data_IF_282200825628
#
_entry.id   IF_282200825628
#
_cell.length_a   1.000
_cell.length_b   1.000
_cell.length_c   1.000
_cell.angle_alpha   90.00
_cell.angle_beta   90.00
_cell.angle_gamma   90.00
#
_symmetry.space_group_name_H-M   'P 1'
#
loop_
_entity.id
_entity.type
_entity.pdbx_description
1 polymer ?
#
# COMPACT_ATOMS: atom_id res chain seq x y z
N UNK A 1 40.13 -38.73 15.72
CA UNK A 1 40.48 -36.91 14.82
C UNK A 1 39.43 -36.95 14.03
N UNK A 2 38.31 -36.85 13.77
CA UNK A 2 37.21 -36.89 12.83
C UNK A 2 36.25 -35.55 12.73
N UNK A 3 36.21 -34.95 14.65
CA UNK A 3 35.24 -34.04 15.35
C UNK A 3 35.19 -32.45 14.39
N UNK A 4 36.36 -32.16 13.80
CA UNK A 4 37.08 -30.68 13.92
C UNK A 4 36.13 -30.13 12.13
N UNK A 5 35.84 -30.83 11.23
CA UNK A 5 35.69 -31.08 10.35
C UNK A 5 34.64 -30.62 9.61
N UNK A 6 33.36 -31.38 10.69
CA UNK A 6 31.58 -31.09 10.48
C UNK A 6 31.37 -29.84 11.16
N UNK A 7 32.40 -29.35 12.22
CA UNK A 7 31.86 -28.15 13.10
C UNK A 7 31.79 -26.67 11.85
N UNK A 8 33.01 -26.92 11.07
CA UNK A 8 33.70 -25.78 10.11
C UNK A 8 32.61 -25.95 9.00
N UNK A 9 32.18 -26.55 8.57
CA UNK A 9 31.04 -26.84 7.09
C UNK A 9 29.92 -26.63 7.59
N UNK A 10 29.25 -26.64 9.02
CA UNK A 10 27.85 -26.26 9.23
C UNK A 10 28.38 -24.62 9.73
N UNK A 11 29.03 -24.31 10.36
CA UNK A 11 29.55 -22.50 10.37
C UNK A 11 29.31 -21.81 8.56
N UNK A 12 30.19 -22.45 7.61
CA UNK A 12 29.87 -21.41 6.35
C UNK A 12 27.98 -21.40 6.02
N UNK A 13 27.71 -22.73 6.07
CA UNK A 13 26.39 -22.53 6.09
C UNK A 13 25.61 -22.00 6.31
N UNK A 14 25.84 -21.59 7.82
CA UNK A 14 24.86 -20.15 8.63
C UNK A 14 25.26 -19.21 8.09
N UNK A 15 26.44 -18.73 7.52
CA UNK A 15 27.12 -17.11 7.20
C UNK A 15 26.80 -17.00 5.95
N UNK A 16 26.40 -18.11 5.08
CA UNK A 16 26.03 -17.92 3.46
C UNK A 16 24.72 -17.65 3.81
N UNK A 17 23.60 -18.52 4.56
CA UNK A 17 22.23 -18.03 4.76
C UNK A 17 21.92 -16.74 5.07
N UNK A 18 22.73 -16.23 6.54
CA UNK A 18 22.89 -15.14 6.88
C UNK A 18 22.73 -13.84 5.33
N UNK A 19 23.84 -14.01 5.00
CA UNK A 19 24.06 -13.33 3.57
C UNK A 19 23.15 -13.37 2.76
N UNK A 20 22.11 -14.66 2.12
CA UNK A 20 21.34 -14.66 1.24
C UNK A 20 20.18 -14.09 1.86
N UNK A 21 19.72 -14.08 3.00
CA UNK A 21 18.41 -14.16 3.45
C UNK A 21 17.61 -12.99 2.97
N UNK A 22 18.53 -12.11 3.53
CA UNK A 22 17.27 -10.32 3.44
C UNK A 22 17.49 -10.04 2.12
N UNK A 23 18.15 -10.23 1.17
CA UNK A 23 18.01 -10.08 -0.36
C UNK A 23 16.91 -11.04 -0.74
N UNK A 24 16.44 -12.16 -0.24
CA UNK A 24 15.72 -13.43 -0.91
C UNK A 24 14.24 -12.87 -0.03
N UNK A 25 14.14 -12.12 0.89
CA UNK A 25 12.93 -11.62 1.57
C UNK A 25 12.82 -10.39 1.22
N UNK A 26 13.92 -9.32 0.65
CA UNK A 26 13.38 -7.94 0.21
C UNK A 26 12.64 -8.32 -1.21
N UNK A 27 13.68 -9.08 -1.87
CA UNK A 27 13.15 -9.78 -3.36
C UNK A 27 11.34 -9.91 -3.54
N UNK A 28 11.31 -11.21 -2.69
CA UNK A 28 9.49 -11.54 -2.67
C UNK A 28 8.81 -10.42 -2.01
N UNK A 29 9.46 -9.38 -1.13
CA UNK A 29 8.83 -8.15 -0.54
C UNK A 29 8.32 -7.06 -1.99
N UNK A 30 9.22 -7.50 -3.09
CA UNK A 30 8.82 -6.95 -4.42
C UNK A 30 9.77 -5.43 -4.10
N UNK A 31 10.70 -5.57 -2.90
CA UNK A 31 11.32 -4.18 -3.04
C UNK A 31 11.98 -3.70 -4.11
N UNK A 32 12.33 -2.23 -4.64
CA UNK A 32 13.67 -2.14 -5.29
C UNK A 32 14.76 -1.49 -4.41
N UNK A 33 15.77 -1.57 -5.54
CA UNK A 33 17.19 -1.35 -4.60
C UNK A 33 16.87 -0.11 -4.16
N UNK A 34 18.07 -0.10 -3.37
CA UNK A 34 18.29 1.45 -2.67
C UNK A 34 18.88 2.37 -3.85
N UNK A 35 19.64 2.07 -4.39
CA UNK A 35 20.10 2.72 -5.49
C UNK A 35 19.84 2.89 -6.96
N UNK A 36 18.64 2.82 -7.24
CA UNK A 36 17.69 3.04 -8.16
C UNK A 36 17.35 1.32 -9.11
N UNK A 37 18.11 -0.03 -8.69
CA UNK A 37 18.11 -1.18 -9.17
C UNK A 37 16.90 -1.57 -9.30
N UNK A 38 15.71 -2.04 -10.62
CA UNK A 38 14.62 -2.80 -10.47
C UNK A 38 14.01 -3.73 -9.10
N UNK A 39 15.52 -4.53 -8.63
CA UNK A 39 15.14 -5.41 -7.72
C UNK A 39 16.12 -5.04 -6.43
N UNK A 40 15.28 -5.38 -5.32
CA UNK A 40 16.59 -5.29 -3.98
C UNK A 40 17.03 -6.84 -3.42
N UNK A 41 16.95 -7.68 -4.21
CA UNK A 41 17.54 -9.01 -4.14
C UNK A 41 18.64 -8.78 -5.06
N UNK A 42 19.02 -8.74 -5.88
CA UNK A 42 20.29 -8.31 -6.47
C UNK A 42 21.12 -7.18 -6.23
N UNK A 43 20.69 -6.28 -5.68
CA UNK A 43 20.73 -5.12 -4.95
C UNK A 43 21.91 -5.27 -3.44
N UNK A 44 21.07 -6.49 -2.67
CA UNK A 44 21.35 -6.79 -1.63
C UNK A 44 22.13 -7.57 -1.27
N UNK A 45 22.38 -8.35 -2.43
CA UNK A 45 23.30 -9.84 -2.49
C UNK A 45 24.55 -9.33 -2.43
N UNK A 46 25.08 -8.43 -3.54
CA UNK A 46 26.47 -7.85 -4.04
C UNK A 46 27.02 -6.66 -2.85
N UNK A 47 27.97 -7.11 -2.02
CA UNK A 47 28.72 -6.40 -1.19
C UNK A 47 29.28 -4.64 -1.26
N UNK A 48 29.48 -4.22 -2.51
CA UNK A 48 29.81 -3.44 -3.31
C UNK A 48 29.25 -1.89 -2.71
N UNK A 49 30.32 -1.36 -2.35
CA UNK A 49 29.65 0.21 -1.68
C UNK A 49 28.99 1.27 -2.70
N UNK A 50 28.23 0.61 -3.67
CA UNK A 50 27.34 1.23 -4.72
C UNK A 50 26.40 0.19 -4.91
N UNK A 51 26.09 -0.95 -4.03
CA UNK A 51 25.11 -1.77 -3.53
C UNK A 51 24.54 -1.62 -2.50
N UNK A 52 23.10 -1.75 -2.58
CA UNK A 52 22.74 -2.23 -1.01
C UNK A 52 23.30 -3.06 0.56
N UNK A 53 24.04 -4.24 -0.27
CA UNK A 53 24.10 -5.11 0.44
C UNK A 53 25.60 -4.38 1.53
N UNK A 54 25.99 -3.24 1.02
CA UNK A 54 27.34 -3.25 2.20
C UNK A 54 26.63 -2.47 3.24
N UNK A 55 25.17 -1.75 3.10
CA UNK A 55 24.72 -1.99 4.79
C UNK A 55 24.55 -3.08 5.18
N UNK A 56 24.25 -4.02 5.16
CA UNK A 56 24.24 -5.31 5.81
C UNK A 56 25.71 -6.10 6.65
N UNK A 57 26.57 -5.02 5.74
CA UNK A 57 28.07 -5.44 6.87
C UNK A 57 27.91 -5.49 8.21
N UNK A 58 28.21 -4.47 8.41
CA UNK A 58 27.50 -3.87 10.00
C UNK A 58 26.98 -5.08 11.06
N UNK A 59 25.92 -5.82 10.76
CA UNK A 59 25.18 -6.20 11.34
C UNK A 59 25.59 -7.27 11.10
N UNK A 60 26.11 -8.09 9.81
CA UNK A 60 26.70 -9.10 9.71
C UNK A 60 27.76 -9.63 10.08
N UNK A 61 28.53 -8.44 10.43
CA UNK A 61 29.86 -9.05 11.25
C UNK A 61 29.58 -9.15 12.36
N UNK A 62 28.79 -8.90 13.46
CA UNK A 62 28.29 -9.13 14.54
C UNK A 62 27.86 -10.32 14.60
N UNK A 63 27.42 -11.02 13.35
CA UNK A 63 26.80 -12.39 13.45
C UNK A 63 27.81 -13.32 13.11
N UNK A 64 28.96 -13.02 12.14
CA UNK A 64 30.08 -13.58 12.43
C UNK A 64 30.73 -13.67 13.66
N UNK A 65 30.67 -12.92 14.41
CA UNK A 65 31.49 -12.94 15.93
C UNK A 65 30.44 -14.63 16.79
N UNK A 66 29.07 -13.77 16.59
CA UNK A 66 28.64 -15.02 17.19
C UNK A 66 28.53 -16.38 16.99
N UNK A 67 28.46 -16.62 15.48
CA UNK A 67 29.03 -18.05 14.67
C UNK A 67 29.91 -18.96 15.15
N UNK A 68 30.85 -17.97 15.09
CA UNK A 68 32.38 -18.26 15.64
C UNK A 68 33.14 -18.50 17.28
N UNK A 69 31.78 -17.89 17.92
CA UNK A 69 31.89 -17.66 19.06
C UNK A 69 31.36 -18.96 19.47
N UNK A 70 30.30 -19.15 19.39
CA UNK A 70 29.57 -20.48 19.87
C UNK A 70 29.75 -21.29 18.95
N UNK A 71 31.08 -21.81 18.16
CA UNK A 71 31.31 -22.56 17.29
C UNK A 71 32.67 -23.34 18.18
N UNK A 72 33.38 -22.50 18.54
CA UNK A 72 34.76 -23.21 20.12
C UNK A 72 34.42 -22.95 21.06
N UNK A 73 32.84 -23.07 21.66
CA UNK A 73 32.79 -23.83 23.35
C UNK A 73 31.94 -25.19 23.34
N UNK A 74 31.64 -25.67 22.00
CA UNK A 74 30.43 -26.81 22.25
C UNK A 74 31.22 -28.07 22.73
N UNK A 75 32.43 -28.30 22.80
CA UNK A 75 33.49 -29.66 23.35
C UNK A 75 33.97 -29.15 24.91
N UNK A 76 33.68 -28.10 25.51
CA UNK A 76 34.27 -27.74 26.28
C UNK A 76 33.26 -27.43 27.67
N UNK A 77 31.46 -27.02 27.55
CA UNK A 77 30.99 -26.53 28.67
C UNK A 77 30.17 -27.76 29.31
N UNK A 78 30.15 -28.62 28.96
CA UNK A 78 29.69 -29.81 29.18
C UNK A 78 29.69 -30.30 31.09
N UNK A 79 30.45 -29.79 31.54
CA UNK A 79 30.70 -30.58 32.42
C UNK A 79 31.53 -29.83 34.09
N UNK A 80 31.02 -28.71 34.14
CA UNK A 80 31.02 -27.40 35.68
C UNK A 80 29.71 -26.73 35.56
N UNK A 81 28.96 -27.30 36.30
CA UNK A 81 27.31 -26.88 37.19
C UNK A 81 28.12 -25.70 37.86
N UNK A 82 28.71 -24.69 37.43
CA UNK A 82 28.86 -23.28 37.98
C UNK A 82 28.19 -22.31 36.82
N UNK A 83 27.00 -21.64 38.09
CA UNK A 83 26.29 -20.49 37.44
C UNK A 83 27.40 -18.91 37.61
N UNK A 84 28.22 -19.54 36.56
CA UNK A 84 29.13 -17.82 36.65
C UNK A 84 28.55 -17.31 35.15
N UNK A 85 27.21 -16.41 34.93
CA UNK A 85 26.83 -16.01 34.16
C UNK A 85 27.95 -15.34 33.84
N UNK A 86 28.61 -15.62 32.63
CA UNK A 86 29.82 -14.84 31.63
C UNK A 86 28.48 -14.32 30.49
N UNK A 87 29.23 -13.21 29.99
CA UNK A 87 28.76 -12.50 29.15
C UNK A 87 27.98 -13.31 27.65
N UNK A 88 28.53 -14.45 27.82
CA UNK A 88 27.47 -15.55 26.73
C UNK A 88 25.94 -15.55 27.44
N UNK A 89 25.95 -15.34 28.60
CA UNK A 89 24.11 -15.28 28.68
C UNK A 89 23.39 -14.31 28.51
N UNK A 90 23.50 -13.03 28.11
CA UNK A 90 23.07 -12.04 27.66
C UNK A 90 23.06 -12.04 26.25
N UNK A 91 23.61 -12.81 25.64
CA UNK A 91 23.41 -12.72 24.07
C UNK A 91 22.38 -13.42 23.57
N UNK A 92 21.80 -14.29 23.95
CA UNK A 92 20.01 -13.63 23.66
C UNK A 92 18.86 -12.85 23.82
N UNK A 93 19.52 -12.26 24.77
CA UNK A 93 18.88 -11.01 25.30
C UNK A 93 19.13 -9.93 24.54
N UNK A 94 20.22 -9.31 24.09
CA UNK A 94 20.84 -8.79 23.24
C UNK A 94 20.47 -8.88 22.01
N UNK A 95 20.39 -10.28 21.48
CA UNK A 95 19.92 -10.34 20.05
C UNK A 95 18.23 -10.39 19.61
N UNK A 96 17.74 -11.08 20.99
CA UNK A 96 16.00 -11.00 21.12
C UNK A 96 15.98 -9.27 20.74
N UNK A 97 16.59 -8.40 21.60
CA UNK A 97 16.35 -6.54 21.65
C UNK A 97 16.29 -6.42 20.40
N UNK A 98 17.63 -6.63 19.63
CA UNK A 98 17.86 -6.30 18.05
C UNK A 98 16.90 -6.56 17.02
N UNK A 99 16.29 -7.60 17.01
CA UNK A 99 15.28 -8.62 16.63
C UNK A 99 13.93 -7.55 16.84
N UNK A 100 13.83 -7.43 18.20
CA UNK A 100 12.25 -6.59 18.14
C UNK A 100 12.65 -5.11 17.61
N UNK A 101 13.52 -4.21 17.71
CA UNK A 101 13.84 -2.63 17.86
C UNK A 101 13.87 -2.71 16.47
N UNK A 102 14.43 -3.77 15.09
CA UNK A 102 14.63 -3.64 13.93
C UNK A 102 13.60 -4.04 13.79
N UNK A 103 12.64 -5.02 13.77
CA UNK A 103 10.89 -5.35 13.79
C UNK A 103 10.21 -4.16 13.97
N UNK A 104 10.35 -3.04 14.79
CA UNK A 104 9.77 -2.09 15.21
C UNK A 104 10.06 -1.12 13.89
N UNK A 105 11.40 -0.74 13.24
CA UNK A 105 11.63 -0.38 12.36
C UNK A 105 11.15 -0.97 11.12
N UNK A 106 10.77 -2.01 10.77
CA UNK A 106 9.95 -2.57 10.01
C UNK A 106 8.91 -2.07 9.40
N UNK A 107 7.88 -1.99 10.90
CA UNK A 107 6.48 -1.63 10.77
C UNK A 107 6.18 -0.24 10.32
N UNK A 108 5.70 0.83 9.90
CA UNK A 108 5.10 2.02 10.03
C UNK A 108 3.92 2.57 11.00
N UNK A 109 4.83 2.94 11.87
CA UNK A 109 4.46 3.44 13.17
C UNK A 109 3.51 4.10 13.35
N UNK A 110 4.08 5.40 11.90
CA UNK A 110 2.98 6.35 11.42
C UNK A 110 1.59 6.12 11.40
N UNK A 111 1.39 5.34 10.78
CA UNK A 111 0.42 4.56 9.47
C UNK A 111 -0.59 4.25 10.70
N UNK A 112 0.08 3.27 11.77
CA UNK A 112 -0.58 2.20 13.17
C UNK A 112 -1.31 3.40 13.66
N UNK A 113 -0.40 4.83 14.18
CA UNK A 113 -0.67 6.07 14.85
C UNK A 113 -1.83 6.58 14.54
N UNK A 114 -1.66 6.69 12.84
CA UNK A 114 -2.98 7.85 12.89
C UNK A 114 -3.85 6.70 13.09
N UNK A 115 -3.67 5.76 12.07
CA UNK A 115 -5.60 4.38 12.37
C UNK A 115 -5.83 4.45 13.88
N UNK A 116 -4.48 4.52 14.67
CA UNK A 116 -5.14 4.21 16.14
C UNK A 116 -6.20 5.99 16.60
N UNK A 117 -5.44 6.85 15.94
CA UNK A 117 -6.39 8.21 16.10
C UNK A 117 -6.71 9.16 15.63
N UNK A 118 -7.22 8.09 13.90
CA UNK A 118 -8.49 8.61 12.90
C UNK A 118 -8.51 7.58 12.54
N UNK A 119 -9.86 7.50 11.76
CA UNK A 119 -10.69 6.96 11.29
C UNK A 119 -10.36 6.13 9.65
N UNK A 120 -8.91 6.72 9.74
CA UNK A 120 -7.76 6.09 8.53
C UNK A 120 -7.82 4.20 9.15
N UNK A 121 -7.81 3.08 7.66
CA UNK A 121 -7.83 1.98 8.46
C UNK A 121 -6.36 1.46 9.00
N UNK A 122 -6.27 1.33 9.79
CA UNK A 122 -4.46 0.30 10.81
C UNK A 122 -4.22 -0.38 10.10
N UNK A 123 -4.11 -0.73 8.43
CA UNK A 123 -3.39 -1.67 8.32
C UNK A 123 -2.25 -1.55 8.03
N UNK A 124 -1.12 -3.03 8.78
CA UNK A 124 0.01 -3.18 9.22
C UNK A 124 1.19 -2.84 7.40
N UNK A 125 1.46 -1.92 7.74
CA UNK A 125 2.31 -1.96 6.43
C UNK A 125 3.87 -2.07 7.09
N UNK A 126 4.50 -3.07 5.79
CA UNK A 126 5.87 -3.06 5.93
C UNK A 126 6.78 -1.66 5.64
N UNK A 127 7.53 -1.07 6.30
CA UNK A 127 8.44 0.02 5.32
C UNK A 127 9.35 -0.67 4.82
N UNK A 128 10.04 0.19 4.04
CA UNK A 128 11.41 -0.48 3.08
C UNK A 128 12.74 -0.23 3.77
N UNK A 129 12.71 -0.31 5.11
CA UNK A 129 14.23 0.11 5.55
C UNK A 129 14.81 -1.26 5.46
N UNK A 130 15.78 -1.33 4.56
CA UNK A 130 16.99 -2.30 4.37
C UNK A 130 17.23 -2.53 5.23
N UNK A 131 18.05 -1.70 6.45
CA UNK A 131 18.78 -1.43 7.56
C UNK A 131 18.12 -2.58 8.94
N UNK A 132 16.79 -2.40 8.92
CA UNK A 132 16.10 -3.07 9.96
C UNK A 132 16.06 -4.36 9.25
N UNK A 133 15.48 -4.60 8.40
CA UNK A 133 15.73 -6.19 7.44
C UNK A 133 16.84 -6.85 7.49
N UNK A 134 18.26 -6.13 7.15
CA UNK A 134 19.29 -6.69 7.43
C UNK A 134 19.75 -6.94 9.63
N UNK A 135 19.40 -6.31 10.42
CA UNK A 135 19.37 -6.63 11.87
C UNK A 135 18.50 -7.62 12.16
N UNK A 136 17.42 -7.44 11.47
CA UNK A 136 16.24 -8.74 11.84
C UNK A 136 16.56 -9.96 11.32
N UNK A 137 17.24 -10.06 10.15
CA UNK A 137 17.89 -11.12 9.60
C UNK A 137 18.81 -11.68 10.65
N UNK A 138 19.68 -10.96 10.77
CA UNK A 138 21.04 -11.77 11.00
C UNK A 138 20.80 -11.72 12.89
N UNK A 139 19.96 -10.93 13.63
CA UNK A 139 19.49 -11.66 14.77
C UNK A 139 18.93 -12.63 14.66
N UNK A 140 18.14 -12.81 13.93
CA UNK A 140 17.14 -13.92 14.15
C UNK A 140 17.99 -15.31 13.58
N UNK A 141 18.87 -15.63 13.10
CA UNK A 141 19.77 -16.43 12.72
C UNK A 141 20.86 -16.53 13.63
N UNK A 142 21.12 -15.53 14.45
CA UNK A 142 21.82 -15.35 15.74
C UNK A 142 21.09 -16.19 16.86
N UNK A 143 20.03 -16.21 16.75
CA UNK A 143 19.12 -16.78 18.40
C UNK A 143 18.71 -18.04 17.66
N UNK A 144 19.02 -18.41 16.46
CA UNK A 144 18.17 -20.10 16.07
C UNK A 144 19.85 -20.59 16.04
N UNK A 145 20.89 -20.16 16.11
CA UNK A 145 22.79 -20.71 16.16
C UNK A 145 22.84 -20.65 18.10
N UNK A 146 22.21 -19.98 18.26
CA UNK A 146 22.68 -19.58 20.10
C UNK A 146 21.80 -20.63 20.57
N UNK A 147 20.26 -21.18 20.28
CA UNK A 147 19.65 -22.18 20.47
C UNK A 147 20.07 -23.52 20.16
N UNK A 148 20.60 -23.68 19.14
CA UNK A 148 20.84 -24.53 18.15
C UNK A 148 22.09 -25.25 19.14
N UNK A 149 22.83 -24.45 19.46
CA UNK A 149 24.24 -24.65 20.34
C UNK A 149 23.49 -24.87 22.19
N UNK A 150 22.54 -24.62 22.89
CA UNK A 150 22.35 -24.78 24.26
C UNK A 150 21.41 -25.95 23.82
N UNK A 151 20.28 -26.19 22.88
CA UNK A 151 19.51 -27.08 23.01
C UNK A 151 19.58 -28.76 22.63
N UNK A 152 21.12 -28.52 22.12
CA UNK A 152 21.31 -30.05 21.22
C UNK A 152 20.23 -30.13 19.93
N UNK A 153 19.59 -31.42 19.79
CA UNK A 153 19.37 -31.95 17.97
C UNK A 153 17.68 -31.30 18.43
N UNK A 154 17.12 -30.79 19.58
CA UNK A 154 15.84 -30.30 19.70
C UNK A 154 15.95 -29.22 18.94
N UNK A 155 15.53 -29.18 17.65
CA UNK A 155 15.69 -28.18 16.47
C UNK A 155 14.71 -27.82 16.26
N UNK A 156 12.91 -27.88 16.92
CA UNK A 156 11.58 -27.93 16.41
C UNK A 156 11.49 -26.48 16.64
N UNK A 157 11.81 -25.98 17.84
CA UNK A 157 11.50 -24.57 18.59
C UNK A 157 12.59 -23.33 17.89
N UNK A 158 13.17 -23.76 17.74
CA UNK A 158 14.14 -22.63 17.20
C UNK A 158 13.73 -22.34 15.33
N UNK A 159 12.81 -23.01 14.31
CA UNK A 159 12.85 -22.65 13.29
C UNK A 159 11.16 -21.39 13.65
N UNK A 160 10.60 -22.08 14.95
CA UNK A 160 9.25 -21.35 15.07
C UNK A 160 9.47 -19.89 14.70
N UNK A 161 10.46 -19.43 15.73
CA UNK A 161 10.45 -17.97 15.86
C UNK A 161 10.73 -16.93 14.59
N UNK A 162 11.88 -17.60 13.72
CA UNK A 162 12.05 -17.27 12.69
C UNK A 162 11.19 -17.53 11.01
N UNK A 163 10.27 -18.83 11.60
CA UNK A 163 9.16 -18.81 10.76
C UNK A 163 8.03 -17.76 11.27
N UNK A 164 7.75 -17.63 11.96
CA UNK A 164 6.80 -16.59 12.26
C UNK A 164 7.00 -14.62 12.65
N UNK A 165 8.09 -14.49 12.46
CA UNK A 165 8.55 -13.66 11.43
C UNK A 165 9.03 -13.58 10.12
N UNK A 166 9.09 -14.74 9.32
CA UNK A 166 8.87 -14.78 8.20
C UNK A 166 7.19 -14.66 7.66
N UNK A 167 6.59 -15.49 8.24
CA UNK A 167 5.50 -15.14 7.90
C UNK A 167 4.36 -13.91 8.38
N UNK A 168 5.01 -13.26 9.31
CA UNK A 168 4.64 -11.85 9.79
C UNK A 168 5.45 -10.88 8.64
N UNK A 169 6.39 -11.28 8.15
CA UNK A 169 6.72 -10.51 6.20
C UNK A 169 5.82 -11.03 5.70
N UNK A 170 5.49 -12.00 5.36
CA UNK A 170 4.71 -12.44 3.85
C UNK A 170 3.20 -12.47 4.35
N UNK A 171 2.47 -12.09 5.56
CA UNK A 171 1.29 -11.93 5.94
C UNK A 171 1.06 -9.97 5.64
N UNK A 172 2.55 -9.56 5.73
CA UNK A 172 2.45 -8.08 5.51
C UNK A 172 2.90 -7.99 4.10
N UNK A 173 2.10 -7.88 3.41
CA UNK A 173 2.13 -7.97 1.86
C UNK A 173 2.85 -6.16 1.89
N UNK A 174 3.63 -6.42 1.27
CA UNK A 174 3.99 -5.24 0.90
C UNK A 174 2.90 -4.47 0.57
N UNK A 175 2.35 -3.14 1.23
CA UNK A 175 1.14 -2.42 0.78
C UNK A 175 1.33 -2.18 -0.52
N UNK A 176 0.37 -2.82 -1.01
CA UNK A 176 -0.08 -2.70 -2.51
C UNK A 176 -0.96 -1.07 -2.64
N UNK A 177 0.62 -0.52 -2.21
CA UNK A 177 -0.27 1.21 -2.66
C UNK A 177 0.26 1.01 -4.73
N UNK A 178 -1.04 0.16 -5.27
CA UNK A 178 -0.62 0.06 -6.64
C UNK A 178 -1.39 1.67 -7.22
N UNK A 179 -1.92 2.54 -5.91
CA UNK A 179 -2.56 3.55 -7.16
C UNK A 179 -2.22 4.75 -5.92
N UNK A 180 -1.62 5.80 -6.32
CA UNK A 180 -1.52 7.19 -5.75
C UNK A 180 -2.21 8.35 -6.81
N UNK A 181 -2.45 9.41 -5.74
CA UNK A 181 -3.39 10.44 -6.09
C UNK A 181 -2.09 11.68 -6.63
N UNK A 182 -3.05 11.62 -8.15
CA UNK A 182 -1.70 12.68 -8.35
C UNK A 182 -2.48 14.26 -8.43
N UNK A 183 -2.91 14.99 -10.12
CA UNK A 183 -2.99 16.20 -9.56
C UNK A 183 -5.13 16.20 -9.97
N UNK A 184 -5.20 17.40 -9.58
CA UNK A 184 -7.15 17.52 -9.90
C UNK A 184 -7.29 18.68 -10.32
N UNK A 185 -8.10 18.88 -12.00
CA UNK A 185 -8.43 19.99 -11.80
C UNK A 185 -9.88 20.07 -12.53
N UNK A 186 -10.60 20.91 -12.89
CA UNK A 186 -12.32 21.48 -13.41
C UNK A 186 -11.87 20.67 -14.82
N UNK A 187 -12.67 20.47 -15.12
CA UNK A 187 -13.08 19.30 -16.92
C UNK A 187 -13.29 21.01 -17.91
N UNK A 188 -14.46 20.54 -18.58
CA UNK A 188 -14.86 21.37 -19.62
C UNK A 188 -15.76 22.34 -19.10
N UNK A 189 -16.76 21.54 -18.38
CA UNK A 189 -17.88 21.96 -18.01
C UNK A 189 -18.10 22.20 -17.03
N UNK A 190 -19.09 22.88 -16.11
CA UNK A 190 -19.27 23.28 -14.42
C UNK A 190 -19.68 21.30 -14.27
N UNK A 191 -19.29 21.37 -12.90
CA UNK A 191 -19.66 20.46 -12.38
C UNK A 191 -18.65 18.82 -12.79
N UNK A 192 -17.64 18.89 -14.18
CA UNK A 192 -17.02 18.18 -14.67
C UNK A 192 -15.42 18.55 -13.86
N UNK A 193 -15.23 17.16 -13.29
CA UNK A 193 -13.53 16.84 -12.70
C UNK A 193 -13.04 15.80 -13.46
N UNK A 194 -11.26 16.24 -13.53
CA UNK A 194 -10.72 15.49 -14.17
C UNK A 194 -9.14 15.10 -12.96
N UNK A 195 -9.17 13.92 -12.85
CA UNK A 195 -7.97 13.89 -11.54
C UNK A 195 -7.03 12.36 -12.10
N UNK A 196 -5.92 13.13 -11.94
CA UNK A 196 -4.80 11.86 -12.12
C UNK A 196 -4.22 11.19 -11.31
N UNK A 197 -4.44 9.78 -11.54
CA UNK A 197 -3.93 8.66 -10.41
C UNK A 197 -2.60 7.89 -11.02
N UNK A 198 -1.66 7.72 -10.12
CA UNK A 198 -0.53 6.97 -10.63
C UNK A 198 -0.47 5.48 -10.50
N UNK A 199 -0.32 4.55 -11.16
CA UNK A 199 -0.17 3.39 -10.73
C UNK A 199 0.74 2.49 -11.41
N UNK A 200 1.27 1.18 -10.90
CA UNK A 200 2.35 0.56 -11.23
C UNK A 200 1.79 -0.55 -12.13
N UNK A 201 0.27 -0.31 -12.20
CA UNK A 201 -0.65 -1.57 -13.37
C UNK A 201 -0.61 -0.68 -14.69
N UNK A 202 -0.17 -1.50 -15.84
CA UNK A 202 0.05 -1.32 -16.77
C UNK A 202 -1.19 -1.80 -17.64
N UNK A 203 -2.10 -1.89 -17.62
CA UNK A 203 -3.50 -2.41 -17.78
C UNK A 203 -4.94 -2.40 -17.53
N UNK A 204 -5.95 -2.07 -17.99
CA UNK A 204 -6.94 -1.63 -17.72
C UNK A 204 -7.71 -3.09 -17.04
N UNK A 205 -7.35 -4.48 -17.20
CA UNK A 205 -7.49 -5.12 -16.92
C UNK A 205 -6.68 -5.97 -15.52
N UNK A 206 -5.90 -5.43 -14.95
CA UNK A 206 -5.08 -5.22 -13.76
C UNK A 206 -5.60 -4.10 -13.30
N UNK A 207 -5.88 -2.94 -13.64
CA UNK A 207 -6.26 -1.92 -12.80
C UNK A 207 -7.67 -1.73 -11.86
N UNK A 208 -7.81 -2.54 -12.96
CA UNK A 208 -9.83 -2.39 -12.93
C UNK A 208 -10.43 -3.04 -11.22
N UNK A 209 -10.26 -4.26 -11.17
CA UNK A 209 -10.70 -4.63 -9.50
C UNK A 209 -9.95 -3.58 -8.30
N UNK A 210 -8.82 -3.52 -8.39
CA UNK A 210 -8.20 -2.26 -7.16
C UNK A 210 -8.45 -1.00 -7.46
N UNK A 211 -8.63 -0.52 -8.61
CA UNK A 211 -9.08 1.10 -8.70
C UNK A 211 -10.51 1.46 -8.14
N UNK A 212 -11.70 0.64 -8.24
CA UNK A 212 -12.89 0.44 -7.48
C UNK A 212 -12.61 0.98 -6.40
N UNK A 213 -11.84 0.56 -5.29
CA UNK A 213 -11.87 1.38 -3.91
C UNK A 213 -11.28 2.76 -3.81
N UNK A 214 -10.26 2.54 -4.73
CA UNK A 214 -9.84 4.07 -5.03
C UNK A 214 -10.29 4.92 -5.49
N UNK A 215 -11.40 4.95 -6.56
CA UNK A 215 -12.77 5.57 -6.87
C UNK A 215 -13.94 5.76 -6.19
N UNK A 216 -14.45 5.15 -5.11
CA UNK A 216 -14.88 5.53 -3.92
C UNK A 216 -15.17 6.67 -3.66
N UNK A 217 -13.45 6.65 -3.08
CA UNK A 217 -13.17 8.19 -2.02
C UNK A 217 -13.19 9.51 -2.84
N UNK A 218 -13.95 9.49 -4.65
CA UNK A 218 -13.77 10.17 -5.46
C UNK A 218 -15.12 10.43 -6.46
N UNK A 219 -16.06 10.18 -5.49
CA UNK A 219 -17.24 9.60 -6.45
C UNK A 219 -18.22 10.79 -6.33
N UNK A 220 -18.42 11.19 -7.50
CA UNK A 220 -19.44 12.35 -7.58
C UNK A 220 -20.28 12.46 -6.40
N UNK A 221 -20.75 11.63 -5.85
CA UNK A 221 -21.84 11.65 -4.29
C UNK A 221 -21.32 12.24 -3.23
N UNK A 222 -19.89 12.31 -3.70
CA UNK A 222 -18.95 12.78 -2.43
C UNK A 222 -18.62 14.31 -2.19
N UNK A 223 -18.94 14.68 -3.54
CA UNK A 223 -18.21 15.85 -4.19
C UNK A 223 -19.34 17.33 -4.08
N UNK A 224 -19.11 18.31 -3.91
CA UNK A 224 -20.27 19.33 -3.56
C UNK A 224 -19.99 20.19 -5.36
N UNK A 225 -18.76 19.90 -5.87
CA UNK A 225 -18.47 20.35 -6.97
C UNK A 225 -18.47 19.40 -8.31
N UNK A 226 -18.54 18.32 -8.39
CA UNK A 226 -17.75 17.24 -9.31
C UNK A 226 -19.23 16.56 -9.14
N UNK A 227 -20.38 16.65 -10.48
CA UNK A 227 -21.44 16.13 -10.88
C UNK A 227 -21.04 14.51 -11.74
N UNK A 228 -19.57 14.95 -12.76
CA UNK A 228 -19.00 14.02 -13.42
C UNK A 228 -17.56 14.36 -13.35
N UNK A 229 -16.66 12.82 -13.02
CA UNK A 229 -15.75 12.93 -12.56
C UNK A 229 -15.04 11.78 -13.73
N UNK A 230 -13.84 11.90 -14.48
CA UNK A 230 -13.08 11.68 -15.12
C UNK A 230 -11.82 11.40 -14.33
N UNK A 231 -11.53 9.34 -14.28
CA UNK A 231 -10.19 9.83 -13.10
C UNK A 231 -9.25 9.21 -14.17
N UNK A 232 -7.95 9.45 -14.72
CA UNK A 232 -6.97 9.13 -15.92
C UNK A 232 -5.81 8.27 -14.98
N UNK A 233 -5.95 7.23 -15.00
CA UNK A 233 -4.65 6.23 -14.52
C UNK A 233 -3.62 6.17 -15.46
N UNK A 234 -2.07 6.64 -14.67
CA UNK A 234 -1.04 6.71 -15.43
C UNK A 234 0.08 5.94 -15.12
N UNK A 235 1.36 5.57 -15.92
CA UNK A 235 2.42 4.38 -15.07
C UNK A 235 3.29 5.87 -15.00
N UNK A 236 3.28 6.97 -15.27
CA UNK A 236 4.04 8.22 -14.67
C UNK A 236 4.01 9.10 -13.22
N UNK A 237 4.25 8.59 -12.56
CA UNK A 237 4.11 9.51 -10.65
C UNK A 237 4.13 11.17 -10.90
N UNK A 238 4.93 11.22 -12.34
CA UNK A 238 5.27 13.29 -12.56
C UNK A 238 3.87 13.35 -13.56
N UNK A 239 4.02 12.45 -14.58
CA UNK A 239 2.46 12.79 -15.18
C UNK A 239 1.55 12.78 -14.35
N UNK A 240 1.31 11.89 -13.75
CA UNK A 240 0.43 12.22 -12.88
C UNK A 240 -0.25 13.83 -11.94
N UNK A 241 1.06 13.79 -11.18
CA UNK A 241 1.53 15.05 -10.81
C UNK A 241 1.00 16.58 -11.70
N UNK A 242 1.54 16.29 -13.07
CA UNK A 242 1.41 17.30 -13.46
C UNK A 242 0.09 17.49 -13.64
N UNK A 243 -0.44 16.42 -14.42
CA UNK A 243 -1.82 16.22 -14.77
C UNK A 243 -1.61 16.02 -16.32
N UNK A 244 -0.94 14.96 -16.91
CA UNK A 244 -0.25 14.65 -18.57
C UNK A 244 -1.28 13.48 -19.03
N UNK A 245 -2.02 13.52 -20.33
CA UNK A 245 -2.64 12.76 -20.29
C UNK A 245 -1.63 11.88 -21.30
N UNK A 246 -0.13 12.11 -21.49
CA UNK A 246 0.44 11.14 -21.61
C UNK A 246 0.72 10.15 -21.16
N UNK A 247 0.94 9.02 -21.03
CA UNK A 247 1.11 7.72 -20.58
C UNK A 247 -0.13 7.54 -19.74
N UNK A 248 -1.08 7.74 -20.00
CA UNK A 248 -2.10 7.58 -19.43
C UNK A 248 -2.70 6.15 -19.97
N UNK A 249 -2.70 5.17 -19.70
CA UNK A 249 -3.74 3.68 -19.70
C UNK A 249 -4.79 3.44 -19.88
N UNK A 250 -5.51 3.69 -18.62
CA UNK A 250 -7.09 3.87 -18.23
C UNK A 250 -7.67 4.86 -17.98
N UNK A 251 -8.95 5.25 -18.74
CA UNK A 251 -9.71 6.22 -17.72
C UNK A 251 -11.06 5.28 -17.01
N UNK A 252 -11.40 5.70 -16.15
CA UNK A 252 -12.48 5.69 -15.21
C UNK A 252 -13.78 6.76 -15.32
N UNK A 253 -14.77 6.52 -15.62
CA UNK A 253 -15.80 7.76 -15.57
C UNK A 253 -16.83 7.49 -14.59
N UNK A 254 -16.94 8.51 -13.78
CA UNK A 254 -18.10 8.45 -12.49
C UNK A 254 -19.26 9.19 -13.14
N UNK A 255 -20.38 9.27 -12.49
CA UNK A 255 -21.48 10.14 -13.03
C UNK A 255 -22.65 10.14 -11.65
N UNK A 256 -23.15 11.35 -11.12
CA UNK A 256 -23.91 11.97 -10.14
C UNK A 256 -25.11 10.97 -10.47
N UNK A 257 -25.41 11.08 -11.55
CA UNK A 257 -26.63 11.09 -12.39
C UNK A 257 -27.55 9.90 -12.49
N UNK A 258 -26.99 8.66 -12.07
CA UNK A 258 -27.25 7.11 -12.46
C UNK A 258 -26.87 6.36 -14.14
N UNK A 259 -25.94 7.25 -14.54
CA UNK A 259 -25.32 6.23 -15.87
C UNK A 259 -24.37 5.72 -14.99
N UNK A 260 -24.05 4.45 -15.98
CA UNK A 260 -23.22 3.12 -15.22
C UNK A 260 -21.83 3.41 -15.29
N UNK A 261 -20.85 3.82 -14.51
CA UNK A 261 -19.99 3.51 -14.16
C UNK A 261 -18.98 3.11 -15.82
N UNK A 262 -17.83 3.75 -16.51
CA UNK A 262 -17.21 3.67 -17.52
C UNK A 262 -16.25 3.29 -17.70
N UNK A 263 -15.25 2.04 -18.48
CA UNK A 263 -14.04 1.95 -18.24
C UNK A 263 -13.97 2.60 -20.00
N UNK A 264 -12.64 2.56 -20.06
CA UNK A 264 -11.71 2.83 -21.16
C UNK A 264 -9.91 2.85 -21.00
N UNK A 265 -9.57 2.05 -22.19
CA UNK A 265 -8.43 2.10 -22.66
C UNK A 265 -7.54 3.88 -22.64
N UNK A 266 -6.48 4.41 -21.94
CA UNK A 266 -5.65 5.06 -22.51
C UNK A 266 -6.95 6.56 -22.01
N UNK A 267 -6.97 7.66 -22.87
CA UNK A 267 -8.04 8.83 -22.33
C UNK A 267 -9.00 8.54 -23.18
N UNK A 268 -10.17 8.60 -22.34
CA UNK A 268 -11.76 8.63 -23.14
C UNK A 268 -12.34 9.71 -22.45
N UNK A 269 -12.99 10.15 -23.32
CA UNK A 269 -14.13 11.43 -22.95
C UNK A 269 -15.12 10.89 -22.18
N UNK A 270 -15.28 11.39 -21.22
CA UNK A 270 -15.90 10.93 -19.94
C UNK A 270 -17.34 12.08 -20.20
N UNK A 271 -17.45 13.13 -20.27
CA UNK A 271 -18.10 14.17 -20.82
C UNK A 271 -19.31 14.59 -21.58
N UNK A 272 -18.93 13.39 -22.63
CA UNK A 272 -20.10 13.88 -23.29
C UNK A 272 -21.55 12.82 -23.43
N UNK A 273 -21.85 13.43 -22.89
CA UNK A 273 -23.40 12.99 -21.78
C UNK A 273 -24.09 13.73 -21.78
N UNK A 274 -25.43 13.84 -21.50
CA UNK A 274 -26.54 14.93 -20.83
C UNK A 274 -26.11 14.86 -19.54
N UNK A 275 -25.41 15.78 -19.12
CA UNK A 275 -25.67 16.27 -17.49
C UNK A 275 -26.72 16.05 -16.47
N UNK A 276 -26.82 16.05 -14.99
CA UNK A 276 -28.04 16.25 -14.43
C UNK A 276 -27.95 17.60 -14.38
N UNK A 277 -27.01 18.82 -14.86
CA UNK A 277 -27.37 19.95 -14.95
C UNK A 277 -28.07 20.61 -16.00
N UNK A 278 -28.04 19.73 -17.45
CA UNK A 278 -28.25 20.11 -18.50
C UNK A 278 -30.30 19.71 -18.67
N UNK A 279 -30.25 18.30 -17.84
CA UNK A 279 -31.39 17.71 -17.76
C UNK A 279 -32.38 18.48 -17.10
N UNK A 280 -31.56 18.94 -16.02
CA UNK A 280 -32.41 19.95 -15.12
C UNK A 280 -32.91 21.25 -15.61
N UNK A 281 -31.74 21.82 -16.09
CA UNK A 281 -32.06 23.09 -16.99
C UNK A 281 -33.32 22.95 -18.62
N UNK A 282 -32.91 22.07 -18.74
CA UNK A 282 -33.57 21.24 -20.02
C UNK A 282 -35.50 21.11 -19.01
N UNK A 283 -35.50 20.04 -18.38
CA UNK A 283 -37.01 20.31 -17.55
C UNK A 283 -37.39 21.27 -17.07
N UNK A 284 -36.56 22.08 -16.56
CA UNK A 284 -37.42 23.48 -16.27
C UNK A 284 -37.84 24.40 -17.24
N UNK A 285 -36.77 24.16 -18.69
CA UNK A 285 -37.20 25.29 -19.20
C UNK A 285 -38.62 24.71 -19.82
N UNK A 286 -38.81 23.58 -20.07
CA UNK A 286 -39.98 22.78 -21.03
C UNK A 286 -41.39 23.05 -19.82
N UNK A 287 -40.94 23.06 -18.72
CA UNK A 287 -41.99 23.41 -17.56
C UNK A 287 -42.37 24.55 -17.72
N UNK A 288 -41.65 25.72 -17.77
CA UNK A 288 -41.63 27.36 -17.71
C UNK A 288 -42.39 27.40 -18.91
N UNK A 289 -42.18 26.58 -20.42
CA UNK A 289 -42.82 27.43 -21.61
C UNK A 289 -44.26 26.42 -21.84
N UNK A 290 -44.48 25.29 -20.63
CA UNK A 290 -45.45 24.32 -20.57
C UNK A 290 -46.71 24.93 -19.52
N UNK A 291 -46.15 26.25 -18.50
CA UNK A 291 -46.89 26.81 -17.60
C UNK A 291 -48.35 27.43 -18.24
N UNK A 292 -48.36 28.65 -19.22
CA UNK A 292 -49.44 28.76 -19.61
C UNK A 292 -50.75 27.58 -19.62
N UNK A 293 -50.43 26.90 -20.71
CA UNK A 293 -51.07 25.85 -20.82
C UNK A 293 -51.71 25.00 -19.55
N UNK A 294 -50.63 24.17 -18.85
CA UNK A 294 -51.41 23.86 -17.37
C UNK A 294 -51.82 24.46 -16.30
N UNK A 295 -51.57 25.96 -16.59
CA UNK A 295 -52.18 26.46 -16.07
C UNK A 295 -53.89 26.78 -16.38
N UNK A 296 -54.03 26.82 -17.74
CA UNK A 296 -55.15 27.31 -18.56
C UNK A 296 -55.98 25.51 -17.93
N UNK A 297 -55.73 24.95 -18.25
CA UNK A 297 -56.66 23.74 -18.39
C UNK A 297 -56.85 23.12 -17.24
N UNK A 298 -56.30 23.28 -16.15
CA UNK A 298 -56.12 22.60 -14.75
C UNK A 298 -56.52 23.94 -13.62
N UNK A 299 -57.99 23.89 -13.27
CA UNK A 299 -58.29 24.83 -12.02
C UNK A 299 -57.47 24.08 -10.78
N UNK A 300 -57.14 25.01 -9.68
CA UNK A 300 -56.49 23.96 -8.58
C UNK A 300 -57.05 23.42 -7.52
N UNK A 301 -58.23 23.19 -7.32
CA UNK A 301 -59.16 22.78 -6.66
C UNK A 301 -58.78 20.70 -7.01
N UNK A 302 -58.91 20.83 -8.58
CA UNK A 302 -59.21 19.30 -9.13
C UNK A 302 -57.84 18.82 -9.35
N UNK A 303 -56.42 19.57 -8.85
CA UNK A 303 -54.84 18.68 -9.20
C UNK A 303 -54.69 18.14 -8.23
N UNK A 304 -54.23 17.26 -8.01
CA UNK A 304 -53.87 15.90 -7.04
C UNK A 304 -52.28 15.42 -7.50
N UNK A 305 -51.36 14.90 -6.58
CA UNK A 305 -50.31 14.51 -6.54
C UNK A 305 -49.08 15.46 -7.44
N UNK A 306 -48.59 14.97 -8.59
CA UNK A 306 -47.34 15.10 -9.42
C UNK A 306 -48.40 16.56 -10.14
N UNK A 307 -49.19 16.42 -10.25
CA UNK A 307 -49.97 17.48 -11.33
C UNK A 307 -50.03 18.92 -10.29
N UNK A 308 -50.21 19.13 -8.82
CA UNK A 308 -50.35 20.07 -7.90
C UNK A 308 -48.81 20.42 -7.60
N UNK A 309 -48.13 19.61 -7.85
CA UNK A 309 -46.22 19.88 -7.67
C UNK A 309 -45.71 20.61 -8.83
N UNK A 310 -46.37 20.49 -10.18
CA UNK A 310 -46.22 20.95 -11.52
C UNK A 310 -47.03 22.40 -11.25
N UNK A 311 -47.76 23.04 -10.97
CA UNK A 311 -49.01 23.91 -10.97
C UNK A 311 -48.41 24.94 -9.97
N UNK A 312 -47.79 24.09 -8.58
CA UNK A 312 -46.90 25.06 -7.90
C UNK A 312 -45.84 26.03 -8.13
N UNK A 313 -45.14 24.97 -8.93
CA UNK A 313 -44.03 25.47 -9.49
C UNK A 313 -44.10 26.33 -10.64
N UNK A 314 -45.78 26.08 -11.38
CA UNK A 314 -45.73 26.96 -12.21
C UNK A 314 -45.68 28.69 -12.13
N UNK A 315 -46.59 28.81 -11.02
CA UNK A 315 -47.59 29.67 -9.84
C UNK A 315 -46.07 30.51 -9.34
N UNK A 316 -44.61 29.78 -9.08
CA UNK A 316 -43.42 30.29 -7.89
C UNK A 316 -43.39 31.03 -9.57
N UNK A 317 -42.76 30.48 -10.84
CA UNK A 317 -42.09 30.90 -11.92
C UNK A 317 -42.75 32.36 -11.84
N UNK A 318 -44.07 32.50 -12.41
CA UNK A 318 -44.89 33.04 -12.80
C UNK A 318 -44.62 34.46 -11.66
N UNK A 319 -44.74 34.26 -10.26
CA UNK A 319 -44.10 35.52 -8.94
C UNK A 319 -43.50 36.36 -9.12
N UNK A 320 -42.20 35.16 -9.96
CA UNK A 320 -40.72 35.76 -9.78
C UNK A 320 -40.66 36.70 -11.13
N UNK A 321 -41.02 36.65 -12.36
CA UNK A 321 -40.96 37.34 -13.61
C UNK A 321 -41.75 38.63 -13.13
N UNK A 322 -43.14 38.53 -12.69
CA UNK A 322 -43.72 39.61 -12.09
C UNK A 322 -42.87 40.83 -11.35
N UNK A 323 -41.40 40.34 -10.59
CA UNK A 323 -40.58 41.01 -9.56
C UNK A 323 -40.02 41.41 -10.40
#
# INVERSE_FOLDING_TARGET
MGAGASGRAGQGAWLAVAWVLPAVLAGLAGWKGIWGSDSAFSDYLVPLPVAGGVLHVPSFLVLVGVVLGTGRGAGTQRTAGGDAAGPASWLPVALLAGLLVAGLGLVDLERIWLGMTTDVPARLRVERNPLALFVASDAAIGLLRVQAWRAGPRLGWALVAPAAVLTLLLLASPGREEIRHGRAHPGPSRGDEVRFAWSRLDSLAALEPIAREYARAYSPDQSVNAEDVAIHFTTSLEGAQLGQEAGVVATLCLYEDGTPDRWGAGVVDCFDHESFTDRFIAGRIDLEASCPALLAAWPPERARGVERADLEACRAFGRRKAR
#
